data_IF_964360920627
#
_entry.id   IF_964360920627
#
_cell.length_a   1.000
_cell.length_b   1.000
_cell.length_c   1.000
_cell.angle_alpha   90.00
_cell.angle_beta   90.00
_cell.angle_gamma   90.00
#
_symmetry.space_group_name_H-M   'P 1'
#
loop_
_entity.id
_entity.type
_entity.pdbx_description
1 polymer ?
#
# COMPACT_ATOMS: atom_id res chain seq x y z
N UNK A 1 3.53 11.14 -23.49
CA UNK A 1 3.69 10.16 -22.05
C UNK A 1 3.98 10.65 -21.04
N UNK A 2 3.04 10.98 -19.70
CA UNK A 2 2.94 10.89 -18.67
C UNK A 2 4.17 10.07 -17.63
N UNK A 3 5.07 10.42 -16.96
CA UNK A 3 6.46 9.92 -16.20
C UNK A 3 5.74 9.73 -15.00
N UNK A 4 5.10 10.03 -14.13
CA UNK A 4 4.93 10.28 -12.86
C UNK A 4 3.53 9.90 -12.67
N UNK A 5 2.65 10.05 -13.53
CA UNK A 5 1.20 9.83 -13.53
C UNK A 5 0.80 8.70 -14.59
N UNK A 6 -0.27 7.60 -14.10
CA UNK A 6 -0.90 6.51 -14.87
C UNK A 6 -2.22 6.17 -14.79
N UNK A 7 -3.09 5.58 -15.21
CA UNK A 7 -4.08 5.42 -15.78
C UNK A 7 -5.16 6.87 -16.49
N UNK A 8 -6.65 6.86 -16.51
CA UNK A 8 -7.05 6.16 -15.14
C UNK A 8 -7.35 4.44 -15.17
N UNK A 9 -7.03 4.60 -14.00
CA UNK A 9 -7.40 2.78 -13.82
C UNK A 9 -8.69 2.41 -13.40
N UNK A 10 -9.81 1.48 -13.89
CA UNK A 10 -10.68 1.56 -13.34
C UNK A 10 -10.37 0.12 -11.84
N UNK A 11 -10.69 0.66 -11.27
CA UNK A 11 -10.50 -0.11 -9.13
C UNK A 11 -12.06 -0.30 -8.74
N UNK A 12 -11.90 -1.54 -8.37
CA UNK A 12 -12.88 -2.19 -7.62
C UNK A 12 -13.19 -1.43 -6.34
N UNK A 13 -12.30 -1.40 -6.08
CA UNK A 13 -12.40 -0.36 -4.50
C UNK A 13 -12.82 1.14 -4.28
N UNK A 14 -11.96 1.89 -5.42
CA UNK A 14 -11.83 3.20 -5.73
C UNK A 14 -12.53 3.41 -6.40
N UNK A 15 -13.19 3.09 -7.98
CA UNK A 15 -13.63 3.93 -8.85
C UNK A 15 -13.04 3.97 -9.81
N UNK A 16 -13.10 5.36 -10.70
CA UNK A 16 -12.14 5.77 -11.59
C UNK A 16 -10.72 6.19 -11.03
N UNK A 17 -9.63 5.51 -10.97
CA UNK A 17 -8.63 6.46 -9.75
C UNK A 17 -7.26 6.48 -10.34
N UNK A 18 -6.63 7.52 -10.21
CA UNK A 18 -5.61 8.23 -10.75
C UNK A 18 -4.03 7.84 -10.26
N UNK A 19 -3.27 6.88 -10.96
CA UNK A 19 -2.35 6.23 -10.12
C UNK A 19 -0.98 7.45 -10.20
N UNK A 20 -0.38 7.68 -8.70
CA UNK A 20 0.58 8.33 -8.89
C UNK A 20 1.80 7.94 -8.48
N UNK A 21 2.87 7.47 -9.28
CA UNK A 21 3.93 6.99 -8.91
C UNK A 21 5.57 7.77 -8.24
N UNK A 22 5.85 7.64 -6.84
CA UNK A 22 6.77 8.91 -6.63
C UNK A 22 8.24 8.49 -6.40
N UNK A 23 8.18 7.28 -6.82
CA UNK A 23 9.34 6.54 -6.67
C UNK A 23 10.15 5.96 -7.86
N UNK A 24 11.83 5.58 -7.89
CA UNK A 24 12.31 5.58 -8.86
C UNK A 24 11.52 3.75 -9.60
N UNK A 25 11.77 3.32 -10.45
CA UNK A 25 10.98 1.42 -10.90
C UNK A 25 11.56 1.03 -10.08
N UNK A 26 10.80 0.13 -9.38
CA UNK A 26 11.31 -0.85 -8.64
C UNK A 26 11.94 -0.34 -7.57
N UNK A 27 12.32 0.51 -6.86
CA UNK A 27 12.50 1.29 -5.27
C UNK A 27 11.26 0.93 -4.08
N UNK A 28 11.48 -0.01 -3.24
CA UNK A 28 10.96 -0.41 -2.33
C UNK A 28 11.52 -1.04 -1.01
N UNK A 29 10.81 -1.23 0.01
CA UNK A 29 12.02 -1.29 1.28
C UNK A 29 11.41 -3.21 1.52
N UNK A 30 10.69 -3.53 0.65
CA UNK A 30 10.58 -4.89 0.91
C UNK A 30 10.54 -5.81 -0.89
N UNK A 31 10.37 -7.05 -1.14
CA UNK A 31 10.34 -8.21 -2.42
C UNK A 31 9.55 -8.80 -2.39
N UNK A 32 8.24 -8.11 -2.34
CA UNK A 32 7.15 -9.38 -1.79
C UNK A 32 7.40 -10.47 -2.97
N UNK A 33 6.89 -11.64 -2.93
CA UNK A 33 6.86 -13.22 -3.38
C UNK A 33 5.20 -12.96 -4.71
N UNK A 34 4.57 -11.93 -4.05
CA UNK A 34 3.23 -12.05 -5.30
C UNK A 34 3.24 -10.29 -5.99
N UNK A 35 4.43 -9.38 -5.90
CA UNK A 35 4.38 -8.36 -6.59
C UNK A 35 4.33 -8.59 -7.60
N UNK A 36 3.27 -7.52 -8.58
CA UNK A 36 2.39 -7.85 -9.74
C UNK A 36 3.44 -6.78 -10.52
N UNK A 37 4.56 -5.90 -9.57
CA UNK A 37 5.37 -4.80 -10.65
C UNK A 37 6.58 -5.39 -10.29
N UNK A 38 6.79 -7.06 -10.27
CA UNK A 38 7.89 -8.01 -10.15
C UNK A 38 8.86 -7.51 -8.97
N UNK A 39 10.22 -8.12 -9.37
CA UNK A 39 11.04 -8.16 -8.12
C UNK A 39 11.81 -6.82 -8.08
N UNK A 40 11.78 -6.19 -6.79
CA UNK A 40 12.40 -5.11 -6.60
C UNK A 40 14.16 -4.99 -6.82
N UNK A 41 14.35 -4.12 -7.50
CA UNK A 41 15.96 -3.56 -7.58
C UNK A 41 16.56 -3.26 -6.95
N UNK A 42 15.91 -1.72 -6.04
CA UNK A 42 16.85 -0.79 -4.83
C UNK A 42 15.78 -1.37 -3.92
N UNK A 43 15.86 -1.82 -3.00
CA UNK A 43 15.63 -2.17 -1.75
C UNK A 43 16.39 -1.72 -0.71
N UNK A 44 15.34 -0.71 -0.09
CA UNK A 44 15.87 0.48 0.82
C UNK A 44 15.03 0.63 1.85
N UNK A 45 15.28 1.34 3.06
CA UNK A 45 14.62 2.20 4.29
C UNK A 45 14.68 3.21 4.14
N UNK A 46 15.92 4.19 3.49
CA UNK A 46 15.92 5.58 3.27
C UNK A 46 15.10 6.05 2.46
N UNK A 47 14.09 6.91 3.43
CA UNK A 47 13.15 8.37 2.53
C UNK A 47 14.27 9.38 2.00
N UNK A 48 14.19 9.77 0.52
CA UNK A 48 14.43 10.43 -0.48
C UNK A 48 13.47 11.04 -1.30
N UNK A 49 14.05 12.18 -1.87
CA UNK A 49 13.82 12.76 -3.53
C UNK A 49 13.77 12.09 -4.00
N UNK A 50 12.94 10.87 -4.73
CA UNK A 50 13.28 10.69 -6.32
C UNK A 50 12.32 11.32 -7.08
N UNK A 51 11.68 12.06 -7.23
CA UNK A 51 10.97 13.00 -8.46
C UNK A 51 10.74 13.99 -8.14
N UNK A 52 10.75 15.00 -8.92
CA UNK A 52 10.68 16.75 -8.81
C UNK A 52 9.00 16.96 -8.47
N UNK A 53 8.72 17.49 -6.90
CA UNK A 53 7.46 17.43 -6.80
C UNK A 53 6.15 18.17 -7.72
N UNK A 54 6.98 19.25 -8.34
CA UNK A 54 6.87 20.35 -9.27
C UNK A 54 6.38 19.38 -10.56
N UNK A 55 7.09 18.94 -11.01
CA UNK A 55 6.78 18.26 -12.34
C UNK A 55 5.82 17.31 -11.93
N UNK A 56 5.54 16.16 -11.06
CA UNK A 56 4.30 15.32 -10.47
C UNK A 56 3.09 16.75 -10.48
N UNK A 57 3.21 17.29 -9.59
CA UNK A 57 1.76 18.27 -10.07
C UNK A 57 1.61 18.75 -10.97
N UNK A 58 2.68 19.43 -12.12
CA UNK A 58 2.08 19.38 -13.29
C UNK A 58 1.45 18.92 -14.63
N UNK A 59 1.61 17.02 -13.63
CA UNK A 59 1.52 16.28 -14.44
C UNK A 59 0.01 15.67 -13.98
N UNK A 60 0.03 15.92 -12.94
CA UNK A 60 -1.47 15.64 -12.20
C UNK A 60 -2.63 16.99 -12.51
N UNK A 61 -2.22 18.09 -12.46
CA UNK A 61 -3.46 18.97 -13.20
C UNK A 61 -3.47 19.12 -14.83
N UNK A 62 -2.35 18.58 -15.78
CA UNK A 62 -2.79 17.79 -16.68
C UNK A 62 -3.73 16.90 -17.25
N UNK A 63 -3.59 16.27 -16.03
CA UNK A 63 -4.65 14.95 -16.43
C UNK A 63 -6.13 15.22 -16.16
N UNK A 64 -6.01 16.30 -14.36
CA UNK A 64 -7.42 16.69 -14.21
C UNK A 64 -8.23 17.70 -15.13
N UNK A 65 -7.34 18.03 -16.04
CA UNK A 65 -8.26 18.97 -17.35
C UNK A 65 -9.42 17.96 -17.57
N UNK A 66 -9.00 16.61 -18.14
CA UNK A 66 -9.15 15.97 -19.23
C UNK A 66 -10.25 15.17 -18.56
N UNK A 67 -10.29 15.29 -17.46
CA UNK A 67 -10.64 13.55 -16.87
C UNK A 67 -11.11 14.06 -14.93
N UNK A 68 -11.86 13.27 -14.35
CA UNK A 68 -12.41 13.66 -13.19
C UNK A 68 -12.07 12.16 -12.25
N UNK A 69 -11.19 12.01 -11.74
CA UNK A 69 -11.28 10.39 -11.55
C UNK A 69 -12.03 10.93 -9.52
N UNK A 70 -12.49 9.55 -9.17
CA UNK A 70 -13.21 9.54 -7.93
C UNK A 70 -11.78 9.35 -7.10
N UNK A 71 -10.72 8.98 -7.26
CA UNK A 71 -9.65 9.03 -6.07
C UNK A 71 -8.36 9.26 -7.09
N UNK A 72 -7.07 10.23 -6.47
CA UNK A 72 -5.78 10.20 -6.76
C UNK A 72 -5.35 9.13 -5.78
N UNK A 73 -4.32 8.21 -6.35
CA UNK A 73 -3.99 7.16 -5.64
C UNK A 73 -2.17 7.32 -5.64
N UNK A 74 -1.60 7.29 -4.40
CA UNK A 74 -0.33 7.31 -4.52
C UNK A 74 0.24 5.82 -4.41
N UNK A 75 0.52 5.03 -5.70
CA UNK A 75 1.24 3.46 -5.71
C UNK A 75 2.05 3.51 -6.78
N UNK A 76 2.17 2.28 -7.14
CA UNK A 76 2.86 2.15 -8.62
C UNK A 76 4.07 1.27 -8.56
N UNK A 77 5.57 1.23 -8.92
CA UNK A 77 6.24 0.52 -9.35
C UNK A 77 7.36 0.43 -7.80
N UNK A 78 6.74 0.87 -6.56
CA UNK A 78 7.57 0.39 -5.70
C UNK A 78 6.78 0.97 -4.04
N UNK A 79 7.28 1.52 -3.03
CA UNK A 79 6.61 1.87 -2.03
C UNK A 79 6.78 3.65 -1.63
N UNK A 80 5.58 3.83 -1.89
CA UNK A 80 5.21 5.55 -2.13
C UNK A 80 5.66 6.27 -0.67
N UNK A 81 5.52 5.74 0.36
CA UNK A 81 6.06 6.36 1.91
C UNK A 81 7.46 6.34 1.65
N UNK A 82 8.47 6.19 0.83
CA UNK A 82 9.87 6.07 0.77
C UNK A 82 9.90 7.73 0.46
N UNK A 83 8.76 8.03 -0.36
CA UNK A 83 9.20 9.37 -1.24
C UNK A 83 9.01 10.68 0.20
N UNK A 84 9.94 11.76 0.15
CA UNK A 84 10.18 12.70 1.21
C UNK A 84 8.94 13.53 1.21
N UNK A 85 8.60 13.83 -0.34
CA UNK A 85 7.79 14.71 -0.47
C UNK A 85 6.28 14.12 -0.54
N UNK A 86 6.02 13.10 -0.21
CA UNK A 86 4.27 12.43 -0.85
C UNK A 86 3.73 13.34 0.41
N UNK A 87 3.94 13.99 1.56
CA UNK A 87 2.78 15.18 2.33
C UNK A 87 2.67 16.54 1.47
N UNK A 88 3.96 16.84 1.06
CA UNK A 88 3.38 18.18 -0.17
C UNK A 88 2.56 17.81 -1.06
N UNK A 89 2.87 16.48 -1.63
CA UNK A 89 2.02 16.62 -3.14
C UNK A 89 0.99 16.14 -2.50
N UNK A 90 0.05 15.76 -1.93
CA UNK A 90 -0.54 15.18 -0.65
C UNK A 90 -2.03 17.04 -0.96
N UNK A 91 -0.57 17.87 0.33
CA UNK A 91 -0.95 19.11 0.26
C UNK A 91 -1.64 19.85 -0.22
N UNK A 92 -0.66 19.61 -1.47
CA UNK A 92 -1.51 20.50 -2.90
C UNK A 92 -2.20 19.72 -3.71
N UNK A 93 -2.92 18.93 -3.54
CA UNK A 93 -3.98 17.97 -4.14
C UNK A 93 -5.30 18.50 -3.49
N UNK A 94 -5.42 18.47 -1.79
CA UNK A 94 -6.12 19.18 -1.12
C UNK A 94 -6.24 20.33 -1.58
N UNK A 95 -5.67 21.35 -1.19
CA UNK A 95 -5.40 23.04 -1.64
C UNK A 95 -6.15 23.19 -2.96
N UNK A 96 -6.16 22.45 -4.29
CA UNK A 96 -6.31 22.86 -5.60
C UNK A 96 -7.15 21.71 -6.23
N UNK A 97 -8.21 20.72 -5.63
CA UNK A 97 -8.68 19.77 -6.16
C UNK A 97 -9.76 19.42 -5.35
N UNK A 98 -11.14 18.71 -5.15
CA UNK A 98 -11.71 18.17 -4.08
C UNK A 98 -11.79 16.33 -4.46
N UNK A 99 -11.06 16.30 -5.26
CA UNK A 99 -10.91 14.86 -5.73
C UNK A 99 -10.16 14.18 -4.12
N UNK A 100 -10.18 12.96 -3.84
CA UNK A 100 -10.34 12.27 -2.99
C UNK A 100 -8.98 11.42 -3.44
N UNK A 101 -7.87 11.48 -1.97
CA UNK A 101 -6.77 10.91 -2.20
C UNK A 101 -6.46 9.75 -1.28
N UNK A 102 -6.00 8.63 -1.55
CA UNK A 102 -5.19 7.14 -1.17
C UNK A 102 -4.11 7.22 -1.36
N UNK A 103 -3.75 6.60 0.00
CA UNK A 103 -2.03 6.03 -0.01
C UNK A 103 -2.64 4.38 0.25
N UNK A 104 -1.87 3.98 -0.96
CA UNK A 104 -1.58 1.88 -1.15
C UNK A 104 0.08 2.22 -0.49
N UNK A 105 -0.17 1.16 1.28
CA UNK A 105 1.51 1.43 1.28
C UNK A 105 1.70 -0.27 2.10
N UNK A 106 2.82 -0.77 1.75
CA UNK A 106 3.15 -2.06 2.38
C UNK A 106 3.25 -1.81 4.40
N UNK A 107 3.08 -1.01 4.97
CA UNK A 107 2.90 -0.39 6.47
C UNK A 107 4.30 -0.03 7.12
N UNK A 108 5.20 -0.82 6.52
CA UNK A 108 6.46 -1.27 7.24
C UNK A 108 7.48 0.32 7.54
N UNK A 109 7.04 1.83 7.07
CA UNK A 109 7.55 2.69 7.37
C UNK A 109 6.56 3.65 8.35
N UNK A 110 5.19 3.01 8.68
CA UNK A 110 4.51 3.60 9.34
C UNK A 110 4.35 3.85 10.79
N UNK A 111 5.93 3.10 11.39
CA UNK A 111 5.88 2.95 12.94
C UNK A 111 7.07 4.32 12.91
N UNK A 112 7.35 5.15 11.70
CA UNK A 112 7.99 6.53 12.13
C UNK A 112 6.73 7.43 11.82
N UNK A 113 6.74 8.18 12.87
CA UNK A 113 4.97 9.15 13.26
C UNK A 113 5.25 10.48 12.05
N UNK A 114 6.15 10.65 11.58
CA UNK A 114 6.45 11.52 10.47
C UNK A 114 5.81 11.09 9.36
N UNK A 115 6.07 10.05 9.07
CA UNK A 115 5.20 8.85 7.59
C UNK A 115 3.69 9.36 7.79
N UNK A 116 3.14 9.09 9.13
CA UNK A 116 1.86 9.33 9.11
C UNK A 116 1.53 10.83 9.25
N UNK A 117 2.61 11.64 9.44
CA UNK A 117 2.34 12.77 9.57
C UNK A 117 2.07 13.61 8.16
N UNK A 118 2.80 12.84 7.16
CA UNK A 118 2.91 13.19 6.23
C UNK A 118 2.16 12.56 5.04
N UNK A 119 1.47 11.64 5.44
CA UNK A 119 -0.21 11.29 4.83
C UNK A 119 -1.63 11.47 5.48
N UNK A 120 -1.49 11.94 6.91
CA UNK A 120 -2.62 11.90 7.28
C UNK A 120 -3.63 12.89 6.70
N UNK A 121 -3.01 14.01 5.69
CA UNK A 121 -4.26 14.32 4.64
C UNK A 121 -4.91 13.75 3.92
N UNK A 122 -4.56 12.67 3.49
CA UNK A 122 -5.38 11.69 2.72
C UNK A 122 -6.52 11.61 3.09
N UNK A 123 -7.68 10.78 2.49
CA UNK A 123 -8.43 10.77 2.56
C UNK A 123 -8.93 8.75 3.13
N UNK A 124 -8.03 8.35 2.48
CA UNK A 124 -7.59 6.79 2.38
C UNK A 124 -6.47 6.76 2.68
N UNK A 125 -6.07 5.54 3.77
CA UNK A 125 -4.97 5.06 3.09
C UNK A 125 -5.25 3.34 3.56
N UNK A 126 -4.66 2.50 3.17
CA UNK A 126 -4.84 1.08 2.62
C UNK A 126 -3.23 0.75 2.81
N UNK A 127 -2.59 0.13 4.20
CA UNK A 127 -2.26 -0.72 4.77
C UNK A 127 -2.09 -2.11 4.33
N UNK A 128 -1.58 -2.56 3.99
CA UNK A 128 -0.74 -4.21 3.91
C UNK A 128 -0.16 -4.93 5.26
N UNK A 129 -1.39 -5.57 5.81
CA UNK A 129 -0.95 -6.66 6.50
C UNK A 129 -1.11 -8.22 6.29
N UNK A 130 0.04 -8.95 5.76
CA UNK A 130 0.14 -10.42 4.83
C UNK A 130 0.34 -11.36 6.08
N UNK A 131 0.57 -10.85 7.78
CA UNK A 131 0.80 -12.00 8.19
C UNK A 131 1.14 -10.83 10.21
N UNK A 132 0.98 -11.57 11.10
CA UNK A 132 1.41 -11.60 12.30
C UNK A 132 2.60 -12.26 13.13
N UNK A 133 3.05 -13.15 12.00
CA UNK A 133 4.50 -14.11 12.34
C UNK A 133 5.24 -13.60 11.85
N UNK A 134 6.48 -13.38 11.98
CA UNK A 134 7.77 -12.94 11.67
C UNK A 134 8.28 -14.13 10.69
N UNK A 135 8.23 -15.16 10.52
CA UNK A 135 8.56 -16.47 9.73
C UNK A 135 7.94 -16.19 8.34
N UNK A 136 6.79 -15.90 8.39
CA UNK A 136 5.31 -15.90 7.05
C UNK A 136 5.52 -14.60 6.50
N UNK A 137 5.92 -13.98 7.26
CA UNK A 137 6.11 -11.83 6.99
C UNK A 137 7.38 -12.11 6.37
N UNK A 138 8.30 -12.68 6.45
CA UNK A 138 9.77 -12.80 5.59
C UNK A 138 9.82 -13.60 4.53
N UNK A 139 9.10 -14.43 4.64
CA UNK A 139 8.44 -15.52 3.11
C UNK A 139 8.13 -14.78 2.71
N UNK A 140 7.09 -14.43 2.53
CA UNK A 140 5.88 -13.67 1.94
C UNK A 140 6.55 -12.31 1.19
N UNK A 141 7.03 -11.21 2.70
CA UNK A 141 7.42 -9.96 1.76
C UNK A 141 8.78 -9.72 1.76
N UNK A 142 9.51 -10.55 2.29
CA UNK A 142 10.96 -10.33 2.25
C UNK A 142 11.50 -9.16 2.03
N UNK A 143 11.33 -8.57 3.43
CA UNK A 143 12.02 -7.02 3.81
C UNK A 143 12.96 -6.71 4.12
N UNK A 144 13.59 -5.57 3.74
CA UNK A 144 15.17 -6.00 4.18
C UNK A 144 15.76 -6.32 5.69
N UNK A 145 16.83 -6.50 5.35
CA UNK A 145 17.56 -7.80 6.45
C UNK A 145 17.12 -7.01 8.16
N UNK A 146 16.90 -5.96 7.92
CA UNK A 146 17.19 -4.92 9.53
C UNK A 146 15.53 -5.01 9.83
N UNK A 147 14.49 -5.48 8.98
CA UNK A 147 13.10 -5.48 9.49
C UNK A 147 12.61 -6.74 9.74
N UNK A 148 11.29 -6.16 10.76
CA UNK A 148 10.63 -7.57 11.15
C UNK A 148 9.47 -7.19 11.18
N UNK A 149 7.91 -7.85 11.43
CA UNK A 149 6.91 -7.48 11.49
C UNK A 149 5.94 -6.66 12.50
N UNK A 150 6.89 -6.84 14.01
CA UNK A 150 7.00 -6.02 14.81
C UNK A 150 6.19 -4.45 14.44
N UNK A 151 7.32 -3.92 13.02
CA UNK A 151 7.26 -2.75 13.00
C UNK A 151 6.12 -2.39 12.31
N UNK A 152 5.77 -3.63 11.16
CA UNK A 152 4.14 -3.35 10.54
C UNK A 152 3.22 -2.81 11.37
N UNK A 153 3.28 -4.59 12.43
CA UNK A 153 2.26 -3.89 13.45
C UNK A 153 1.98 -3.02 14.73
N UNK A 154 3.19 -2.40 14.73
CA UNK A 154 3.53 -0.72 15.48
C UNK A 154 3.17 0.12 14.58
N UNK A 155 2.93 0.12 13.63
CA UNK A 155 3.00 1.34 12.34
C UNK A 155 1.22 1.03 12.41
N UNK A 156 0.81 -0.13 12.20
CA UNK A 156 -0.67 -0.03 11.92
C UNK A 156 -1.41 0.62 13.33
N UNK A 157 -0.86 0.33 14.05
CA UNK A 157 -1.62 0.72 15.97
C UNK A 157 -1.66 1.93 15.90
N UNK A 158 -0.16 2.82 15.47
CA UNK A 158 -0.03 4.19 15.47
C UNK A 158 -0.68 5.08 14.53
N UNK A 159 -0.87 4.17 13.37
CA UNK A 159 -1.64 4.76 12.14
C UNK A 159 -3.20 4.88 12.57
N UNK A 160 -3.98 3.69 13.70
CA UNK A 160 -5.13 3.46 13.99
C UNK A 160 -5.79 4.37 15.27
N UNK A 161 -4.73 4.90 15.50
CA UNK A 161 -4.85 5.86 16.85
C UNK A 161 -4.55 7.21 16.67
N UNK A 162 -3.83 7.69 15.44
CA UNK A 162 -3.55 8.81 14.81
C UNK A 162 -4.50 9.62 13.87
N UNK A 163 -4.54 8.76 12.67
CA UNK A 163 -5.35 9.07 11.54
C UNK A 163 -6.33 9.08 11.89
N UNK A 164 -7.38 9.80 11.03
CA UNK A 164 -8.88 10.19 11.49
C UNK A 164 -9.85 10.14 9.93
N UNK A 165 -8.84 9.54 9.18
CA UNK A 165 -9.80 8.94 7.70
C UNK A 165 -10.41 7.61 7.60
N UNK A 166 -10.38 6.91 6.30
CA UNK A 166 -10.67 5.68 6.57
C UNK A 166 -9.38 4.97 6.54
N UNK A 167 -9.50 4.14 6.74
CA UNK A 167 -8.17 3.03 6.73
C UNK A 167 -9.00 1.29 6.08
N UNK A 168 -8.36 1.30 4.92
CA UNK A 168 -9.05 -0.18 4.38
C UNK A 168 -7.74 -0.95 5.00
N UNK A 169 -7.23 -2.34 5.76
CA UNK A 169 -6.40 -3.09 5.96
C UNK A 169 -6.50 -4.21 4.63
N UNK A 170 -5.44 -4.26 3.78
CA UNK A 170 -5.18 -5.11 3.01
C UNK A 170 -4.60 -6.57 3.59
N UNK A 171 -5.17 -7.51 3.20
CA UNK A 171 -4.32 -9.19 3.45
C UNK A 171 -4.56 -9.69 2.06
N UNK A 172 -3.12 -9.56 1.59
CA UNK A 172 -2.62 -10.69 0.35
C UNK A 172 -2.81 -12.23 1.09
N UNK A 173 -3.63 -13.08 0.54
CA UNK A 173 -3.69 -14.43 0.86
C UNK A 173 -2.99 -15.33 -0.30
N UNK A 174 -1.98 -15.92 0.37
CA UNK A 174 -1.15 -16.94 -0.66
C UNK A 174 -1.57 -18.20 0.63
N UNK A 175 -2.21 -19.32 -0.15
CA UNK A 175 -2.14 -20.26 0.26
C UNK A 175 -1.14 -21.50 0.61
N UNK A 176 -0.94 -21.92 1.74
CA UNK A 176 0.34 -22.93 2.10
C UNK A 176 0.79 -21.89 2.85
N UNK A 177 0.94 -20.70 2.84
CA UNK A 177 1.56 -19.55 3.88
C UNK A 177 0.86 -18.73 5.08
N UNK A 178 -0.09 -18.18 4.49
CA UNK A 178 -0.66 -17.44 5.49
C UNK A 178 -2.07 -17.93 5.48
N UNK A 179 -3.31 -19.00 5.18
CA UNK A 179 -4.44 -19.33 4.91
C UNK A 179 -4.26 -20.36 5.89
N UNK A 180 -3.56 -20.68 7.08
CA UNK A 180 -4.11 -21.95 8.00
C UNK A 180 -5.25 -21.25 9.06
N UNK A 181 -5.82 -21.60 9.60
CA UNK A 181 -7.17 -21.57 10.82
C UNK A 181 -6.19 -20.72 11.55
N UNK A 182 -5.00 -21.44 12.52
CA UNK A 182 -4.36 -20.93 13.33
C UNK A 182 -3.85 -19.83 12.67
N UNK A 183 -3.32 -19.05 12.42
CA UNK A 183 -3.16 -18.29 10.98
C UNK A 183 -3.78 -17.16 11.46
N UNK A 184 -5.26 -17.59 10.92
CA UNK A 184 -6.28 -16.68 10.48
C UNK A 184 -6.88 -16.02 12.05
N UNK A 185 -6.59 -16.96 13.13
CA UNK A 185 -7.00 -16.57 14.43
C UNK A 185 -5.91 -15.52 14.81
N UNK A 186 -4.95 -15.61 14.63
CA UNK A 186 -4.23 -14.85 14.90
C UNK A 186 -3.99 -13.67 14.63
N UNK A 187 -4.05 -13.17 13.37
CA UNK A 187 -4.51 -11.74 12.41
C UNK A 187 -5.90 -10.96 13.22
N UNK A 188 -6.79 -12.15 13.50
CA UNK A 188 -7.97 -11.25 13.78
C UNK A 188 -7.86 -11.02 15.31
N UNK A 189 -7.17 -11.24 16.26
CA UNK A 189 -6.83 -11.60 17.67
C UNK A 189 -6.08 -10.33 17.71
N UNK A 190 -5.14 -10.17 16.22
CA UNK A 190 -4.60 -8.54 16.45
C UNK A 190 -5.18 -7.12 15.53
N UNK A 191 -6.02 -7.80 14.55
CA UNK A 191 -7.23 -6.47 14.25
C UNK A 191 -7.93 -6.15 14.73
N UNK A 192 -8.57 -6.87 16.09
CA UNK A 192 -9.42 -6.45 16.85
C UNK A 192 -8.94 -5.50 18.16
N UNK A 193 -7.76 -5.42 18.45
CA UNK A 193 -7.52 -4.05 18.76
C UNK A 193 -6.69 -2.98 18.05
N UNK A 194 -7.62 -2.53 16.75
CA UNK A 194 -7.54 -1.70 15.74
C UNK A 194 -8.80 -1.13 15.37
N UNK A 195 -8.46 0.54 15.17
CA UNK A 195 -10.01 1.41 14.51
C UNK A 195 -9.53 1.29 12.80
N UNK A 196 -10.28 0.66 12.22
CA UNK A 196 -10.16 0.80 10.54
C UNK A 196 -11.44 0.38 10.16
N UNK A 197 -12.02 0.92 9.17
CA UNK A 197 -12.91 0.91 8.60
C UNK A 197 -13.37 -0.24 7.95
N UNK A 198 -12.71 -1.15 7.35
CA UNK A 198 -13.02 -2.23 6.31
C UNK A 198 -11.46 -3.19 6.01
N UNK A 199 -11.66 -4.69 6.38
CA UNK A 199 -10.50 -5.95 6.11
C UNK A 199 -10.97 -6.08 4.55
N UNK A 200 -9.78 -5.88 3.83
CA UNK A 200 -10.12 -6.61 1.91
C UNK A 200 -9.30 -7.77 2.29
N UNK A 201 -9.88 -9.26 2.09
CA UNK A 201 -8.76 -9.81 1.44
C UNK A 201 -8.75 -9.98 -0.06
N UNK A 202 -7.18 -10.10 -0.04
CA UNK A 202 -7.11 -9.92 -1.97
C UNK A 202 -6.24 -11.36 -2.11
N UNK A 203 -6.11 -11.27 -3.63
CA UNK A 203 -5.40 -12.69 -4.41
C UNK A 203 -4.69 -12.29 -5.45
N UNK A 204 -3.98 -12.74 -6.54
CA UNK A 204 -3.55 -12.40 -7.48
C UNK A 204 -3.77 -12.40 -8.82
N UNK A 205 -4.14 -11.25 -9.43
CA UNK A 205 -5.21 -10.57 -10.79
C UNK A 205 -4.03 -11.29 -11.76
N UNK A 206 -2.95 -10.81 -11.64
CA UNK A 206 -1.65 -11.14 -12.74
C UNK A 206 -0.72 -12.01 -12.18
N UNK A 207 0.26 -12.04 -12.90
CA UNK A 207 1.65 -13.03 -12.13
C UNK A 207 2.40 -11.92 -11.32
N UNK A 208 2.71 -12.75 -9.89
CA UNK A 208 3.40 -12.01 -9.63
C UNK A 208 5.48 -11.99 -9.53
N UNK A 209 5.88 -12.11 -8.71
CA UNK A 209 7.46 -11.94 -9.06
C UNK A 209 7.69 -13.27 -9.14
N UNK A 210 6.96 -14.33 -8.18
CA UNK A 210 7.56 -15.71 -8.17
C UNK A 210 6.52 -16.60 -8.64
N UNK A 211 6.87 -17.30 -10.37
CA UNK A 211 5.56 -17.87 -10.98
C UNK A 211 5.08 -19.07 -10.11
N UNK A 212 5.67 -19.39 -8.67
CA UNK A 212 5.17 -20.67 -8.26
C UNK A 212 3.79 -19.98 -7.43
N UNK A 213 3.45 -19.08 -7.18
CA UNK A 213 2.70 -18.11 -6.13
C UNK A 213 1.58 -18.14 -7.27
N UNK A 214 0.19 -18.67 -6.80
CA UNK A 214 -1.08 -18.71 -7.71
C UNK A 214 -2.09 -17.92 -6.95
N UNK A 215 -3.06 -17.48 -7.70
CA UNK A 215 -4.43 -16.94 -7.32
C UNK A 215 -5.04 -18.26 -6.29
N UNK A 216 -5.22 -17.16 -4.98
CA UNK A 216 -6.26 -18.40 -3.74
C UNK A 216 -7.47 -18.77 -4.45
N UNK A 217 -7.78 -20.10 -3.98
CA UNK A 217 -9.00 -20.38 -4.41
C UNK A 217 -9.77 -19.67 -3.49
N UNK A 218 -11.57 -19.30 -4.43
CA UNK A 218 -12.51 -19.30 -3.96
C UNK A 218 -12.98 -19.83 -2.42
N UNK A 219 -12.93 -20.99 -2.67
CA UNK A 219 -13.33 -21.70 -1.08
C UNK A 219 -12.20 -21.45 -0.19
N UNK A 220 -10.58 -21.08 0.05
CA UNK A 220 -9.88 -20.62 0.47
C UNK A 220 -10.23 -18.71 1.12
N UNK A 221 -10.49 -18.26 0.09
CA UNK A 221 -10.94 -16.80 0.22
C UNK A 221 -12.38 -17.31 1.57
N UNK A 222 -13.61 -17.30 0.98
CA UNK A 222 -14.45 -17.56 1.67
C UNK A 222 -14.29 -18.20 3.11
N UNK A 223 -13.59 -19.39 2.88
CA UNK A 223 -13.41 -19.87 4.75
C UNK A 223 -12.46 -18.47 5.58
N UNK A 224 -11.83 -17.93 5.06
CA UNK A 224 -11.00 -17.18 5.68
C UNK A 224 -11.66 -15.88 6.05
N UNK A 225 -12.63 -15.77 4.72
CA UNK A 225 -13.98 -14.25 5.57
C UNK A 225 -15.11 -14.95 6.21
N UNK A 226 -15.81 -15.97 6.54
CA UNK A 226 -16.50 -16.41 7.61
C UNK A 226 -15.85 -16.98 8.89
#
# INVERSE_FOLDING_TARGET
MFKHVFGPVPSRRLGISLGVDLVLPKSCNMNCIFCECGATKKLTLKRERFKDPEEVKEEIKEVLKKIKPDYITFSGSGEPTLSKDIGEIIDWIKEHTDVKVCVITNGLLLEDGKVIEDIKKADLIIPTLNSVDNLIFKKINRPSVESDISQVMGGLRNLSEKYRGEIYIETFIIEGLNDSDEHTERMVKFLKNLKFTKLQLNSLDRPGTEEWVKPASKSTLKRIKD
#
